data_IF_589273610884
#
_entry.id   IF_589273610884
#
_cell.length_a   1.000
_cell.length_b   1.000
_cell.length_c   1.000
_cell.angle_alpha   90.00
_cell.angle_beta   90.00
_cell.angle_gamma   90.00
#
_symmetry.space_group_name_H-M   'P 1'
#
loop_
_entity.id
_entity.type
_entity.pdbx_description
1 polymer ?
#
# COMPACT_ATOMS: atom_id res chain seq x y z
N UNK A 1 -13.49 -62.83 227.31
CA UNK A 1 -14.29 -63.68 225.88
C UNK A 1 -15.55 -63.43 225.78
N UNK A 2 -15.93 -62.24 225.58
CA UNK A 2 -17.49 -61.60 225.46
C UNK A 2 -16.85 -59.88 224.43
N UNK A 3 -15.71 -59.43 224.05
CA UNK A 3 -15.58 -58.75 223.38
C UNK A 3 -15.15 -59.33 222.07
N UNK A 4 -14.71 -60.80 221.99
CA UNK A 4 -14.34 -60.99 220.50
C UNK A 4 -15.26 -60.91 219.60
N UNK A 5 -16.40 -61.64 220.20
CA UNK A 5 -17.69 -61.81 219.56
C UNK A 5 -18.56 -60.56 218.42
N UNK A 6 -18.05 -59.38 219.32
CA UNK A 6 -18.68 -58.13 218.75
C UNK A 6 -18.23 -57.68 217.77
N UNK A 7 -16.58 -57.77 218.19
CA UNK A 7 -15.74 -57.27 216.78
C UNK A 7 -16.11 -58.04 215.71
N UNK A 8 -16.36 -59.46 215.04
CA UNK A 8 -16.72 -60.47 214.16
C UNK A 8 -17.86 -59.61 213.46
N UNK A 9 -18.99 -59.92 214.58
CA UNK A 9 -20.39 -59.28 213.85
C UNK A 9 -19.98 -57.67 213.06
N UNK A 10 -19.70 -56.82 213.84
CA UNK A 10 -19.29 -56.00 213.07
C UNK A 10 -18.57 -55.35 212.01
N UNK A 11 -17.55 -56.69 211.78
CA UNK A 11 -16.67 -56.51 210.91
C UNK A 11 -17.38 -57.54 209.19
N UNK A 12 -18.10 -58.52 209.68
CA UNK A 12 -19.00 -59.14 208.84
C UNK A 12 -20.09 -58.18 208.47
N UNK A 13 -20.76 -57.23 209.05
CA UNK A 13 -21.59 -55.79 208.40
C UNK A 13 -21.09 -54.87 207.39
N UNK A 14 -19.96 -54.88 207.70
CA UNK A 14 -19.00 -53.76 206.84
C UNK A 14 -18.84 -54.97 206.04
N UNK A 15 -18.17 -55.82 205.25
CA UNK A 15 -17.78 -56.59 204.39
C UNK A 15 -19.28 -56.74 203.45
N UNK A 16 -20.48 -56.89 204.64
CA UNK A 16 -21.45 -57.14 203.75
C UNK A 16 -21.84 -55.53 202.95
N UNK A 17 -21.82 -54.78 203.54
CA UNK A 17 -21.81 -53.34 203.06
C UNK A 17 -20.84 -52.85 201.59
N UNK A 18 -19.89 -53.52 201.97
CA UNK A 18 -18.43 -53.19 200.98
C UNK A 18 -19.35 -54.10 199.22
N UNK A 19 -19.87 -55.29 200.11
CA UNK A 19 -19.57 -56.22 198.75
C UNK A 19 -21.07 -55.85 198.27
N UNK A 20 -22.00 -55.02 198.81
CA UNK A 20 -23.54 -54.68 197.97
C UNK A 20 -23.02 -53.40 197.57
N UNK A 21 -21.79 -52.67 197.85
CA UNK A 21 -21.46 -51.44 197.15
C UNK A 21 -20.43 -51.56 196.18
N UNK A 22 -19.63 -53.19 196.16
CA UNK A 22 -19.07 -53.36 195.34
C UNK A 22 -19.70 -54.37 193.61
N UNK A 23 -20.79 -54.43 194.08
CA UNK A 23 -21.96 -54.97 193.37
C UNK A 23 -22.91 -54.10 193.08
N UNK A 24 -23.15 -53.48 193.40
CA UNK A 24 -23.71 -51.49 193.00
C UNK A 24 -22.76 -51.13 191.97
N UNK A 25 -21.70 -51.06 192.18
CA UNK A 25 -20.62 -50.42 191.16
C UNK A 25 -20.33 -50.78 189.95
N UNK A 26 -20.35 -52.61 190.05
CA UNK A 26 -20.28 -53.13 189.14
C UNK A 26 -21.47 -53.13 188.31
N UNK A 27 -22.65 -53.52 188.92
CA UNK A 27 -23.87 -53.30 187.75
C UNK A 27 -24.35 -51.78 187.15
N UNK A 28 -23.60 -50.35 188.25
CA UNK A 28 -23.28 -49.43 187.26
C UNK A 28 -22.79 -48.98 186.40
N UNK A 29 -21.72 -49.88 186.11
CA UNK A 29 -20.58 -50.06 185.40
C UNK A 29 -21.09 -50.63 184.02
N UNK A 30 -21.73 -51.86 184.98
CA UNK A 30 -21.85 -53.21 183.46
C UNK A 30 -23.58 -52.20 182.91
N UNK A 31 -24.12 -51.15 183.66
CA UNK A 31 -25.27 -50.05 182.99
C UNK A 31 -24.78 -49.35 182.13
N UNK A 32 -23.56 -48.74 182.57
CA UNK A 32 -22.61 -47.66 181.55
C UNK A 32 -21.79 -48.14 180.59
N UNK A 33 -21.57 -49.28 180.44
CA UNK A 33 -20.93 -50.09 179.45
C UNK A 33 -22.43 -50.73 178.30
N UNK A 34 -23.56 -51.29 178.90
CA UNK A 34 -24.10 -51.70 178.48
C UNK A 34 -24.61 -50.40 177.08
N UNK A 35 -24.96 -48.85 178.41
CA UNK A 35 -25.55 -47.43 177.55
C UNK A 35 -24.57 -47.53 176.21
N UNK A 36 -23.29 -47.21 176.98
CA UNK A 36 -22.48 -46.82 175.82
C UNK A 36 -21.88 -48.05 174.28
N UNK A 37 -22.63 -49.32 174.64
CA UNK A 37 -22.41 -50.07 173.90
C UNK A 37 -24.13 -50.31 172.78
N UNK A 38 -25.13 -49.90 173.48
CA UNK A 38 -26.04 -49.13 172.94
C UNK A 38 -26.19 -48.19 172.17
N UNK A 39 -25.40 -46.92 172.70
CA UNK A 39 -25.38 -45.76 171.97
C UNK A 39 -24.11 -45.78 170.66
N UNK A 40 -23.36 -46.99 170.97
CA UNK A 40 -22.26 -46.97 169.62
C UNK A 40 -22.99 -47.91 169.05
N UNK A 41 -23.78 -49.09 169.03
CA UNK A 41 -24.79 -49.72 167.92
C UNK A 41 -25.67 -48.73 167.54
N UNK A 42 -26.18 -47.97 168.34
CA UNK A 42 -27.25 -47.30 167.21
C UNK A 42 -26.33 -46.17 166.61
N UNK A 43 -25.03 -45.82 166.38
CA UNK A 43 -24.36 -44.61 166.45
C UNK A 43 -24.03 -45.46 165.00
N UNK A 44 -23.85 -46.61 164.88
CA UNK A 44 -22.97 -47.47 164.15
C UNK A 44 -24.50 -47.75 162.65
N UNK A 45 -25.67 -47.98 163.29
CA UNK A 45 -27.10 -48.18 162.18
C UNK A 45 -26.84 -47.31 161.93
N UNK A 46 -27.50 -46.10 162.27
CA UNK A 46 -27.54 -44.37 161.92
C UNK A 46 -26.32 -43.99 160.37
N UNK A 47 -25.01 -44.73 160.89
CA UNK A 47 -24.28 -44.30 159.85
C UNK A 47 -24.51 -45.44 158.97
N UNK A 48 -24.37 -46.87 159.31
CA UNK A 48 -24.87 -47.70 157.88
C UNK A 48 -25.79 -47.64 157.23
N UNK A 49 -27.12 -46.83 157.90
CA UNK A 49 -28.15 -46.19 157.05
C UNK A 49 -27.85 -44.96 156.29
N UNK A 50 -27.16 -43.86 157.11
CA UNK A 50 -26.47 -42.97 156.24
C UNK A 50 -25.48 -43.46 154.75
N UNK A 51 -24.90 -44.28 154.67
CA UNK A 51 -24.19 -45.06 153.70
C UNK A 51 -24.82 -45.67 152.69
N UNK A 52 -25.87 -46.33 153.64
CA UNK A 52 -26.86 -46.93 152.67
C UNK A 52 -28.02 -45.86 151.62
N UNK A 53 -28.12 -45.18 152.05
CA UNK A 53 -28.67 -43.79 151.46
C UNK A 53 -28.04 -43.23 150.15
N UNK A 54 -26.78 -42.75 151.20
CA UNK A 54 -25.60 -42.37 150.23
C UNK A 54 -25.29 -42.62 148.90
N UNK A 55 -25.20 -44.31 149.15
CA UNK A 55 -24.79 -45.41 147.74
C UNK A 55 -25.84 -45.49 147.38
N UNK A 56 -27.13 -45.31 147.86
CA UNK A 56 -28.50 -45.16 146.68
C UNK A 56 -28.68 -44.33 145.67
N UNK A 57 -28.07 -42.78 146.52
CA UNK A 57 -28.29 -41.68 146.01
C UNK A 57 -27.40 -41.74 145.04
N UNK A 58 -25.78 -42.07 144.96
CA UNK A 58 -24.80 -42.14 143.74
C UNK A 58 -25.73 -43.46 142.88
N UNK A 59 -25.72 -44.34 143.27
CA UNK A 59 -26.58 -45.11 141.77
C UNK A 59 -27.45 -44.63 141.40
N UNK A 60 -28.17 -44.00 141.89
CA UNK A 60 -29.78 -43.05 141.19
C UNK A 60 -28.71 -41.91 140.56
N UNK A 61 -28.35 -41.29 140.70
CA UNK A 61 -27.18 -40.13 139.93
C UNK A 61 -26.58 -41.14 139.06
N UNK A 62 -25.70 -41.59 139.19
CA UNK A 62 -25.11 -42.65 138.40
C UNK A 62 -25.78 -43.29 137.17
N UNK A 63 -26.81 -43.75 137.42
CA UNK A 63 -27.84 -44.48 136.38
C UNK A 63 -29.16 -43.17 135.41
N UNK A 64 -29.30 -41.89 136.18
CA UNK A 64 -29.66 -40.63 135.61
C UNK A 64 -28.40 -40.09 134.69
N UNK A 65 -26.84 -40.13 134.97
CA UNK A 65 -25.93 -39.83 134.05
C UNK A 65 -25.48 -40.61 132.84
N UNK A 66 -25.84 -42.24 133.09
CA UNK A 66 -26.00 -43.25 131.99
C UNK A 66 -27.25 -42.87 130.86
N UNK A 67 -28.25 -42.16 131.84
CA UNK A 67 -29.68 -42.01 131.04
C UNK A 67 -29.13 -40.91 130.19
N UNK A 68 -28.80 -40.37 130.70
CA UNK A 68 -28.57 -38.79 129.71
C UNK A 68 -27.43 -39.07 128.76
N UNK A 69 -26.11 -39.53 129.01
CA UNK A 69 -25.70 -40.13 127.66
C UNK A 69 -25.78 -41.24 127.33
N UNK A 70 -26.71 -41.63 127.03
CA UNK A 70 -27.57 -42.72 126.05
C UNK A 70 -28.48 -41.79 125.26
N UNK A 71 -29.17 -40.76 125.94
CA UNK A 71 -30.21 -40.10 125.31
C UNK A 71 -29.56 -38.78 124.09
N UNK A 72 -28.41 -38.35 124.84
CA UNK A 72 -27.02 -37.80 123.97
C UNK A 72 -26.62 -38.68 122.94
N UNK A 73 -26.25 -39.62 122.59
CA UNK A 73 -25.89 -40.48 121.76
C UNK A 73 -26.95 -40.73 121.14
N UNK A 74 -28.26 -41.18 121.14
CA UNK A 74 -29.13 -40.92 120.22
C UNK A 74 -29.59 -39.62 119.69
N UNK A 75 -29.52 -38.59 120.37
CA UNK A 75 -29.85 -37.24 119.58
C UNK A 75 -28.96 -37.09 118.28
N UNK A 76 -27.32 -37.20 119.28
CA UNK A 76 -26.48 -37.14 118.17
C UNK A 76 -26.32 -38.39 116.34
N UNK A 77 -26.62 -39.51 116.89
CA UNK A 77 -26.79 -40.51 115.92
C UNK A 77 -28.02 -39.91 115.03
N UNK A 78 -29.07 -39.50 115.78
CA UNK A 78 -30.51 -38.67 114.65
C UNK A 78 -30.10 -37.58 113.93
N UNK A 79 -29.23 -36.95 114.65
CA UNK A 79 -28.59 -35.59 113.77
C UNK A 79 -27.55 -36.18 112.41
N UNK A 80 -26.91 -36.95 113.01
CA UNK A 80 -25.93 -37.88 111.96
C UNK A 80 -26.45 -38.27 110.86
N UNK A 81 -27.13 -39.16 111.04
CA UNK A 81 -28.43 -39.95 109.95
C UNK A 81 -29.51 -38.68 109.44
N UNK A 82 -29.69 -38.09 109.70
CA UNK A 82 -30.42 -36.73 109.36
C UNK A 82 -29.21 -35.79 108.21
N UNK A 83 -28.12 -35.57 108.61
CA UNK A 83 -27.71 -34.86 108.06
C UNK A 83 -26.59 -35.64 106.94
N UNK A 84 -26.52 -37.24 106.98
CA UNK A 84 -26.47 -37.57 105.93
C UNK A 84 -27.25 -38.10 105.06
N UNK A 85 -28.76 -38.28 105.37
CA UNK A 85 -29.27 -38.18 104.33
C UNK A 85 -30.19 -37.41 103.12
N UNK A 86 -29.47 -35.62 103.95
CA UNK A 86 -29.57 -34.53 103.04
C UNK A 86 -28.45 -34.52 102.51
N UNK A 87 -27.27 -34.88 102.91
CA UNK A 87 -26.03 -35.25 102.04
C UNK A 87 -26.32 -36.16 100.57
N UNK A 88 -26.88 -37.40 100.86
CA UNK A 88 -27.23 -37.99 100.18
C UNK A 88 -27.92 -37.64 99.41
N UNK A 89 -29.28 -37.30 99.92
CA UNK A 89 -30.17 -36.33 98.98
C UNK A 89 -29.68 -35.13 97.76
N UNK A 90 -28.81 -34.12 98.56
CA UNK A 90 -27.84 -33.16 97.42
C UNK A 90 -26.82 -34.13 96.69
N UNK A 91 -26.27 -35.47 96.91
CA UNK A 91 -25.38 -35.81 95.80
C UNK A 91 -26.14 -36.69 94.77
N UNK A 92 -27.47 -37.03 95.25
CA UNK A 92 -28.24 -37.18 93.63
C UNK A 92 -28.70 -36.68 93.06
N UNK A 93 -28.95 -35.29 93.84
CA UNK A 93 -29.32 -34.19 92.52
C UNK A 93 -28.46 -33.73 91.81
N UNK A 94 -27.25 -33.64 92.62
CA UNK A 94 -26.34 -33.62 91.51
C UNK A 94 -25.97 -34.46 90.72
N UNK A 95 -26.05 -35.42 91.05
CA UNK A 95 -25.84 -36.86 90.12
C UNK A 95 -26.61 -36.57 88.66
N UNK A 96 -28.12 -36.61 89.11
CA UNK A 96 -29.36 -35.77 87.97
C UNK A 96 -28.51 -34.68 87.40
N UNK A 97 -28.32 -33.58 87.62
CA UNK A 97 -28.48 -32.40 87.05
C UNK A 97 -26.61 -32.70 86.03
N UNK A 98 -25.70 -33.69 86.57
CA UNK A 98 -24.82 -34.14 85.67
C UNK A 98 -25.45 -34.98 84.59
N UNK A 99 -25.87 -35.89 84.88
CA UNK A 99 -26.42 -36.50 83.89
C UNK A 99 -27.20 -36.00 82.38
N UNK A 100 -27.95 -35.25 83.17
CA UNK A 100 -28.81 -34.00 82.46
C UNK A 100 -28.14 -33.71 81.00
N UNK A 101 -27.38 -33.07 82.05
CA UNK A 101 -25.89 -31.99 81.16
C UNK A 101 -25.22 -32.69 80.31
N UNK A 102 -24.89 -34.03 80.70
CA UNK A 102 -24.49 -34.99 79.92
C UNK A 102 -25.02 -35.71 78.66
N UNK A 103 -26.35 -35.81 78.94
CA UNK A 103 -27.47 -35.99 77.58
C UNK A 103 -27.19 -35.14 77.13
N UNK A 104 -27.67 -33.42 77.42
CA UNK A 104 -27.90 -32.38 76.62
C UNK A 104 -26.26 -32.31 75.73
N UNK A 105 -25.47 -32.59 76.11
CA UNK A 105 -24.14 -32.01 75.10
C UNK A 105 -24.05 -33.04 74.62
N UNK A 106 -24.45 -34.54 74.71
CA UNK A 106 -24.42 -35.56 73.70
C UNK A 106 -25.38 -35.29 72.79
N UNK A 107 -27.15 -34.54 72.56
CA UNK A 107 -27.93 -34.33 71.79
C UNK A 107 -27.53 -32.81 71.08
N UNK A 108 -26.75 -31.95 71.21
CA UNK A 108 -25.96 -31.23 70.93
C UNK A 108 -24.69 -31.63 69.57
N UNK A 109 -23.76 -32.18 70.60
CA UNK A 109 -22.83 -33.03 69.65
C UNK A 109 -23.56 -33.52 68.32
N UNK A 110 -24.30 -34.54 68.81
CA UNK A 110 -25.09 -35.22 67.69
C UNK A 110 -26.04 -34.04 66.64
N UNK A 111 -26.24 -33.08 67.11
CA UNK A 111 -26.56 -31.82 66.06
C UNK A 111 -25.78 -31.36 65.52
N UNK A 112 -25.38 -31.44 66.04
CA UNK A 112 -23.38 -30.38 65.20
C UNK A 112 -23.08 -31.30 64.31
N UNK A 113 -22.86 -32.60 64.78
CA UNK A 113 -22.20 -33.39 63.56
C UNK A 113 -23.35 -33.57 62.37
N UNK A 114 -24.45 -34.15 62.48
CA UNK A 114 -25.44 -33.79 61.37
C UNK A 114 -25.42 -32.75 60.62
N UNK A 115 -25.39 -31.34 61.36
CA UNK A 115 -24.98 -30.35 60.73
C UNK A 115 -23.41 -30.14 59.89
N UNK A 116 -22.63 -30.26 60.33
CA UNK A 116 -21.28 -30.80 59.19
C UNK A 116 -21.40 -31.77 58.20
N UNK A 117 -21.96 -32.55 58.30
CA UNK A 117 -22.37 -33.33 57.54
C UNK A 117 -23.55 -33.12 56.42
N UNK A 118 -24.17 -32.41 56.81
CA UNK A 118 -25.12 -31.38 55.47
C UNK A 118 -24.31 -30.70 54.72
N UNK A 119 -23.33 -29.58 55.54
CA UNK A 119 -22.85 -28.26 54.44
C UNK A 119 -21.34 -29.45 54.08
N UNK A 120 -20.90 -30.44 54.48
CA UNK A 120 -20.06 -30.86 53.85
C UNK A 120 -20.59 -31.94 52.25
N UNK A 121 -21.59 -32.28 52.53
CA UNK A 121 -22.35 -33.03 51.83
C UNK A 121 -22.79 -31.60 50.32
N UNK A 122 -23.55 -30.44 51.20
CA UNK A 122 -23.87 -28.94 49.97
C UNK A 122 -22.50 -28.73 49.45
N UNK A 123 -21.12 -28.85 49.67
CA UNK A 123 -19.68 -28.19 49.65
C UNK A 123 -19.93 -29.22 48.57
N UNK A 124 -19.88 -30.48 48.15
CA UNK A 124 -19.14 -31.41 47.92
C UNK A 124 -20.46 -31.35 46.09
N UNK A 125 -21.61 -31.07 46.63
CA UNK A 125 -22.53 -31.07 45.40
C UNK A 125 -22.54 -29.38 44.57
N UNK A 126 -21.71 -28.38 45.09
CA UNK A 126 -21.63 -27.24 44.27
C UNK A 126 -20.13 -27.50 44.11
N UNK A 127 -19.31 -28.63 44.12
CA UNK A 127 -17.56 -28.29 43.77
C UNK A 127 -18.10 -29.63 42.61
N UNK A 128 -19.07 -30.35 42.48
CA UNK A 128 -19.44 -31.31 41.64
C UNK A 128 -19.98 -30.47 40.53
N UNK A 129 -21.25 -29.63 40.58
CA UNK A 129 -21.49 -28.39 39.83
C UNK A 129 -20.46 -27.34 39.20
N UNK A 130 -19.32 -26.83 40.04
CA UNK A 130 -18.71 -26.10 39.29
C UNK A 130 -18.19 -26.99 38.60
N UNK A 131 -16.95 -28.30 38.84
CA UNK A 131 -16.56 -29.04 38.09
C UNK A 131 -17.53 -29.16 36.46
N UNK A 132 -18.27 -29.22 36.75
CA UNK A 132 -19.43 -29.98 35.39
C UNK A 132 -19.54 -28.44 34.45
N UNK A 133 -19.91 -27.21 35.09
CA UNK A 133 -19.62 -25.79 34.52
C UNK A 133 -18.36 -25.80 33.81
N UNK A 134 -17.22 -26.12 34.50
CA UNK A 134 -16.03 -25.66 34.13
C UNK A 134 -15.55 -26.87 32.88
N UNK A 135 -15.86 -27.91 33.19
CA UNK A 135 -16.07 -28.78 32.00
C UNK A 135 -16.83 -28.35 30.72
N UNK A 136 -17.99 -28.09 30.64
CA UNK A 136 -19.10 -27.48 29.63
C UNK A 136 -17.93 -26.21 28.51
N UNK A 137 -17.47 -25.42 29.77
CA UNK A 137 -17.17 -23.78 29.43
C UNK A 137 -16.29 -24.42 28.40
N UNK A 138 -14.94 -25.29 28.91
CA UNK A 138 -13.70 -25.82 28.41
C UNK A 138 -14.71 -26.44 26.73
N UNK A 139 -15.42 -27.55 27.62
CA UNK A 139 -15.41 -28.04 25.50
C UNK A 139 -16.20 -26.87 24.82
N UNK A 140 -16.94 -26.18 25.19
CA UNK A 140 -17.31 -24.81 24.16
C UNK A 140 -16.33 -23.78 23.98
N UNK A 141 -15.50 -23.64 24.63
CA UNK A 141 -14.17 -23.07 24.41
C UNK A 141 -13.53 -23.45 23.14
N UNK A 142 -13.20 -24.68 23.53
CA UNK A 142 -12.29 -26.01 22.32
C UNK A 142 -13.51 -25.81 21.01
N UNK A 143 -14.88 -26.11 20.98
CA UNK A 143 -14.87 -26.14 19.67
C UNK A 143 -15.12 -24.56 19.20
N UNK A 144 -15.30 -23.78 20.03
CA UNK A 144 -15.13 -22.01 19.40
C UNK A 144 -13.40 -21.87 18.17
N UNK A 145 -12.37 -22.44 19.29
CA UNK A 145 -11.25 -22.34 18.62
C UNK A 145 -11.32 -23.34 17.52
N UNK A 146 -12.03 -24.55 17.49
CA UNK A 146 -11.68 -25.19 16.37
C UNK A 146 -12.58 -24.39 14.84
N UNK A 147 -13.92 -23.89 15.18
CA UNK A 147 -14.48 -23.38 14.24
C UNK A 147 -13.64 -21.68 13.78
N UNK A 148 -13.03 -21.59 14.67
CA UNK A 148 -12.17 -20.38 14.55
C UNK A 148 -11.15 -20.66 13.68
N UNK A 149 -9.92 -21.99 14.02
CA UNK A 149 -9.61 -22.23 12.92
C UNK A 149 -9.85 -22.47 11.46
N UNK A 150 -10.64 -23.41 11.83
CA UNK A 150 -11.53 -24.50 10.19
C UNK A 150 -11.83 -22.79 9.15
N UNK A 151 -12.20 -21.29 9.72
CA UNK A 151 -12.20 -20.83 9.25
C UNK A 151 -11.51 -19.71 8.48
N UNK A 152 -9.87 -20.10 9.54
CA UNK A 152 -9.26 -19.19 9.18
C UNK A 152 -8.09 -20.25 7.89
N UNK A 153 -8.23 -21.49 7.70
CA UNK A 153 -8.26 -22.19 7.11
C UNK A 153 -9.09 -21.97 5.38
N UNK A 154 -10.35 -21.84 5.93
CA UNK A 154 -11.23 -21.84 5.00
C UNK A 154 -10.79 -19.87 3.99
N UNK A 155 -10.37 -19.13 5.07
CA UNK A 155 -9.51 -17.76 4.36
C UNK A 155 -8.15 -17.92 3.44
N UNK A 156 -7.49 -18.71 3.77
CA UNK A 156 -6.20 -18.97 3.18
C UNK A 156 -6.07 -19.76 1.94
N UNK A 157 -7.21 -20.42 1.87
CA UNK A 157 -7.72 -21.68 0.81
C UNK A 157 -8.13 -20.44 -0.44
N UNK A 158 -9.22 -19.41 0.11
CA UNK A 158 -9.86 -18.39 -0.82
C UNK A 158 -9.10 -17.38 -1.42
N UNK A 159 -7.98 -17.09 -0.52
CA UNK A 159 -6.61 -16.28 -0.56
C UNK A 159 -5.95 -16.71 -2.15
N UNK A 160 -5.62 -18.13 -1.74
CA UNK A 160 -4.77 -18.96 -2.66
C UNK A 160 -5.99 -19.23 -3.77
N UNK A 161 -6.55 -19.39 -4.05
CA UNK A 161 -7.64 -19.71 -5.13
C UNK A 161 -7.74 -18.29 -6.14
N UNK A 162 -7.88 -17.03 -4.71
CA UNK A 162 -8.35 -15.84 -5.60
C UNK A 162 -7.00 -15.41 -5.93
N UNK A 163 -5.64 -15.05 -5.73
CA UNK A 163 -4.65 -15.34 -6.18
C UNK A 163 -4.30 -16.73 -7.65
N UNK A 164 -4.24 -17.66 -7.62
CA UNK A 164 -4.40 -18.03 -8.65
C UNK A 164 -5.11 -17.99 -9.82
N UNK A 165 -6.68 -17.23 -9.36
CA UNK A 165 -7.32 -16.67 -10.49
C UNK A 165 -6.76 -15.52 -10.89
N UNK A 166 -6.17 -14.38 -10.50
CA UNK A 166 -5.99 -13.53 -10.82
C UNK A 166 -4.75 -13.70 -11.53
N UNK A 167 -3.86 -14.75 -11.45
CA UNK A 167 -2.29 -15.01 -12.11
C UNK A 167 -2.60 -15.68 -13.08
N UNK A 168 -3.93 -16.78 -13.29
CA UNK A 168 -4.22 -16.88 -14.72
C UNK A 168 -5.19 -15.77 -15.96
N UNK A 169 -5.58 -14.75 -15.17
CA UNK A 169 -6.18 -13.47 -15.95
C UNK A 169 -4.89 -12.84 -15.87
N UNK A 170 -3.53 -12.63 -15.25
CA UNK A 170 -2.72 -11.64 -15.75
C UNK A 170 -1.99 -12.33 -17.04
N UNK A 171 -2.14 -13.54 -16.79
CA UNK A 171 -1.33 -14.32 -18.25
C UNK A 171 -1.86 -14.59 -19.32
N UNK A 172 -3.63 -14.28 -19.27
CA UNK A 172 -4.42 -14.38 -20.19
C UNK A 172 -4.00 -12.62 -21.13
N UNK A 173 -4.24 -11.39 -20.06
CA UNK A 173 -4.02 -10.24 -20.77
C UNK A 173 -2.45 -9.90 -21.18
N UNK A 174 -1.91 -10.80 -20.73
CA UNK A 174 -0.31 -10.65 -21.43
C UNK A 174 -0.42 -11.27 -22.84
N UNK A 175 -0.58 -12.35 -22.81
CA UNK A 175 -1.07 -13.25 -23.84
C UNK A 175 -2.03 -12.19 -25.43
N UNK A 176 -2.77 -11.63 -24.84
CA UNK A 176 -3.73 -11.02 -25.58
C UNK A 176 -2.90 -9.47 -26.15
N UNK A 177 -2.38 -8.97 -25.10
CA UNK A 177 -1.44 -7.60 -25.31
C UNK A 177 -0.18 -8.11 -26.41
N UNK A 178 0.26 -9.07 -26.50
CA UNK A 178 0.98 -9.68 -27.64
C UNK A 178 0.65 -10.05 -28.96
N UNK A 179 -0.52 -10.34 -28.80
CA UNK A 179 -1.06 -10.46 -30.03
C UNK A 179 -1.46 -9.01 -30.57
N UNK A 180 -2.29 -8.54 -29.85
CA UNK A 180 -2.56 -7.18 -30.46
C UNK A 180 -1.20 -6.03 -30.74
N UNK A 181 -0.06 -6.17 -30.50
CA UNK A 181 1.24 -5.90 -30.62
C UNK A 181 1.52 -6.80 -32.22
N UNK A 182 1.75 -7.64 -31.93
CA UNK A 182 1.80 -8.35 -33.39
C UNK A 182 1.26 -7.77 -34.26
N UNK A 183 -0.29 -7.80 -34.19
CA UNK A 183 -1.60 -7.20 -35.13
C UNK A 183 -0.88 -6.06 -35.80
N UNK A 184 -1.10 -4.95 -34.66
CA UNK A 184 -0.43 -3.52 -34.72
C UNK A 184 1.15 -3.52 -35.91
N UNK A 185 1.88 -4.08 -35.69
CA UNK A 185 3.33 -4.39 -36.08
C UNK A 185 2.99 -4.70 -37.68
N UNK A 186 1.94 -5.71 -37.80
CA UNK A 186 1.75 -6.09 -39.10
C UNK A 186 1.21 -5.16 -39.63
N UNK A 187 -0.16 -4.80 -39.15
CA UNK A 187 -0.94 -3.51 -39.93
C UNK A 187 0.20 -2.42 -40.12
N UNK A 188 1.06 -1.84 -39.39
CA UNK A 188 2.28 -0.81 -39.42
C UNK A 188 3.06 -1.14 -40.72
N UNK A 189 3.36 -2.61 -40.81
CA UNK A 189 4.08 -3.04 -41.92
C UNK A 189 3.53 -3.28 -43.31
N UNK A 190 2.53 -3.47 -42.73
CA UNK A 190 1.10 -3.61 -44.54
C UNK A 190 0.96 -2.35 -44.96
N UNK A 191 0.67 -1.21 -43.93
CA UNK A 191 0.87 0.29 -44.40
C UNK A 191 1.54 0.79 -45.31
N UNK A 192 2.83 0.50 -44.53
CA UNK A 192 4.32 0.94 -45.10
C UNK A 192 4.24 0.73 -46.42
N UNK A 193 3.89 -0.93 -46.57
CA UNK A 193 4.33 -1.41 -47.99
C UNK A 193 3.67 -1.00 -48.76
N UNK A 194 2.42 -0.53 -49.11
CA UNK A 194 1.18 -0.12 -49.60
C UNK A 194 1.82 1.34 -50.10
N UNK A 195 1.91 2.16 -48.87
CA UNK A 195 2.72 3.71 -49.05
C UNK A 195 3.87 3.69 -50.07
N UNK A 196 4.69 2.76 -49.72
CA UNK A 196 6.17 2.52 -50.65
C UNK A 196 5.76 2.11 -51.85
N UNK A 197 4.78 0.78 -52.35
CA UNK A 197 4.32 0.72 -53.49
C UNK A 197 3.47 2.19 -54.29
N UNK A 198 2.46 2.63 -53.27
CA UNK A 198 2.10 3.75 -54.28
C UNK A 198 3.30 5.00 -54.34
N UNK A 199 4.17 5.07 -53.57
CA UNK A 199 5.38 6.22 -53.68
C UNK A 199 5.99 5.66 -55.08
N UNK A 200 6.36 4.65 -54.99
CA UNK A 200 7.41 4.07 -56.56
C UNK A 200 6.28 4.20 -57.72
N UNK A 201 5.21 3.91 -57.40
CA UNK A 201 4.07 4.23 -58.84
C UNK A 201 3.47 5.39 -59.42
N UNK A 202 3.75 6.45 -58.31
CA UNK A 202 3.52 7.69 -58.18
C UNK A 202 5.09 8.41 -59.18
N UNK A 203 6.15 8.01 -58.30
CA UNK A 203 7.51 8.40 -58.87
C UNK A 203 7.76 7.63 -60.16
N UNK A 204 7.65 6.55 -60.75
CA UNK A 204 7.33 5.91 -62.14
C UNK A 204 6.90 6.68 -63.37
N UNK A 205 5.58 7.01 -62.80
CA UNK A 205 4.37 8.06 -63.44
C UNK A 205 5.32 9.48 -63.67
N UNK A 206 5.69 9.78 -62.66
CA UNK A 206 6.41 11.48 -62.83
C UNK A 206 7.59 11.35 -63.89
N UNK A 207 8.45 10.06 -63.51
CA UNK A 207 9.50 9.61 -64.55
C UNK A 207 8.92 9.84 -66.18
N UNK A 208 7.73 8.83 -66.22
CA UNK A 208 7.27 8.76 -67.20
C UNK A 208 7.01 10.18 -68.38
N UNK A 209 6.21 10.82 -67.50
CA UNK A 209 5.89 12.26 -67.72
C UNK A 209 7.16 13.22 -67.97
N UNK A 210 8.07 13.08 -67.19
CA UNK A 210 9.33 14.05 -67.31
C UNK A 210 9.73 13.73 -68.74
N UNK A 211 9.68 12.01 -69.00
CA UNK A 211 10.39 11.41 -70.18
C UNK A 211 9.63 11.47 -71.71
N UNK A 212 8.17 11.90 -71.12
CA UNK A 212 7.49 12.61 -72.51
C UNK A 212 7.69 14.05 -72.82
N UNK A 213 7.96 14.63 -71.70
CA UNK A 213 8.08 16.09 -72.10
C UNK A 213 9.45 16.37 -72.25
N UNK A 214 10.68 15.75 -71.80
CA UNK A 214 11.91 15.67 -72.66
C UNK A 214 11.83 15.32 -74.12
N UNK A 215 11.29 14.61 -74.68
CA UNK A 215 11.18 13.50 -75.98
C UNK A 215 10.14 14.93 -77.05
N UNK A 216 9.24 15.48 -76.07
CA UNK A 216 8.20 17.04 -77.04
C UNK A 216 9.30 17.57 -77.11
N UNK A 217 10.35 18.16 -76.09
CA UNK A 217 11.11 19.03 -76.04
C UNK A 217 12.23 19.21 -77.33
N UNK A 218 13.00 17.77 -77.43
CA UNK A 218 13.85 17.26 -78.48
C UNK A 218 13.37 17.28 -79.90
N UNK A 219 11.41 17.31 -80.08
CA UNK A 219 11.09 16.98 -81.07
C UNK A 219 10.65 18.95 -81.38
N UNK A 220 10.76 19.39 -80.76
CA UNK A 220 10.21 20.88 -81.13
C UNK A 220 11.59 21.49 -81.23
N UNK A 221 13.20 21.15 -80.63
CA UNK A 221 14.38 21.76 -81.04
C UNK A 221 14.85 20.96 -82.48
N UNK A 222 14.80 19.37 -82.61
CA UNK A 222 14.96 19.46 -84.04
C UNK A 222 14.00 19.78 -85.04
N UNK A 223 12.87 20.04 -84.95
CA UNK A 223 12.35 21.04 -86.10
C UNK A 223 12.67 22.45 -85.89
N UNK A 224 12.80 22.89 -85.15
CA UNK A 224 13.81 24.27 -85.06
C UNK A 224 15.21 24.32 -86.21
N UNK A 225 16.12 23.34 -86.08
CA UNK A 225 16.96 23.06 -86.75
C UNK A 225 17.26 22.85 -88.04
N UNK A 226 15.54 21.83 -88.61
CA UNK A 226 15.82 21.47 -89.86
C UNK A 226 14.99 22.73 -90.40
N UNK A 227 14.16 23.58 -90.26
CA UNK A 227 14.04 24.95 -90.37
C UNK A 227 15.32 25.86 -90.29
N UNK A 228 16.44 26.07 -89.79
CA UNK A 228 17.37 26.95 -90.06
C UNK A 228 18.57 26.18 -90.88
N UNK A 229 18.22 25.43 -91.53
CA UNK A 229 19.96 24.25 -92.68
C UNK A 229 19.39 24.63 -93.58
N UNK A 230 17.66 24.78 -94.26
CA UNK A 230 16.91 25.05 -95.51
C UNK A 230 17.47 26.53 -96.09
N UNK A 231 17.63 27.11 -95.34
CA UNK A 231 17.36 29.08 -95.11
C UNK A 231 18.63 29.33 -95.90
N UNK A 232 19.87 28.76 -95.28
CA UNK A 232 21.39 29.26 -95.27
C UNK A 232 22.39 29.30 -96.40
N UNK A 233 22.12 28.43 -97.40
CA UNK A 233 22.73 28.16 -98.82
C UNK A 233 22.68 29.43 -99.39
N UNK A 234 23.81 29.92 -99.91
CA UNK A 234 24.02 30.76 -100.57
C UNK A 234 24.32 30.50 -101.78
N UNK A 235 23.22 30.85 -102.96
CA UNK A 235 22.91 30.57 -104.31
C UNK A 235 24.30 30.71 -105.39
N UNK A 236 25.03 29.68 -106.11
CA UNK A 236 26.11 29.87 -106.87
C UNK A 236 25.82 30.62 -107.95
N UNK A 237 26.34 31.56 -108.32
CA UNK A 237 26.09 31.66 -110.14
C UNK A 237 26.32 30.68 -111.15
N UNK A 238 25.69 31.16 -112.23
CA UNK A 238 25.84 29.88 -113.32
C UNK A 238 26.96 30.96 -114.10
N UNK A 239 28.16 30.34 -114.69
CA UNK A 239 29.55 30.99 -115.12
C UNK A 239 29.64 32.33 -116.38
N UNK A 240 28.45 32.33 -116.81
CA UNK A 240 28.43 32.61 -118.46
C UNK A 240 27.53 34.42 -117.62
N UNK A 241 27.48 34.67 -116.73
CA UNK A 241 27.00 35.84 -116.05
C UNK A 241 27.62 36.54 -114.54
N UNK A 242 28.81 35.80 -114.93
CA UNK A 242 29.61 36.20 -113.16
C UNK A 242 29.77 38.05 -113.47
N UNK A 243 30.18 38.44 -114.23
CA UNK A 243 30.64 39.85 -114.82
C UNK A 243 29.62 40.81 -114.44
N UNK A 244 28.20 40.54 -114.96
CA UNK A 244 27.03 40.86 -114.32
C UNK A 244 26.81 40.58 -112.95
N UNK A 245 26.67 39.48 -112.35
CA UNK A 245 26.14 38.70 -110.75
C UNK A 245 27.08 39.23 -109.44
N UNK A 246 28.19 39.61 -110.20
CA UNK A 246 29.00 40.29 -109.28
C UNK A 246 28.66 40.98 -107.91
N UNK A 247 28.17 42.17 -108.19
CA UNK A 247 27.39 42.70 -107.19
C UNK A 247 26.36 42.28 -106.35
N UNK A 248 25.75 41.32 -106.97
CA UNK A 248 24.99 40.18 -106.31
C UNK A 248 25.73 39.38 -105.22
N UNK A 249 26.71 39.16 -105.65
CA UNK A 249 27.61 37.83 -104.74
C UNK A 249 28.26 38.86 -103.82
N UNK A 250 28.75 39.97 -104.57
CA UNK A 250 29.19 40.95 -103.37
C UNK A 250 28.43 41.25 -101.86
N UNK A 251 27.27 40.87 -102.40
CA UNK A 251 26.22 41.97 -101.42
C UNK A 251 26.22 40.70 -100.33
N UNK A 252 25.42 39.66 -100.90
CA UNK A 252 25.08 38.46 -100.18
C UNK A 252 26.85 37.88 -99.60
N UNK A 253 27.57 37.85 -99.84
CA UNK A 253 28.95 37.63 -99.31
C UNK A 253 29.15 38.60 -97.87
N UNK A 254 29.04 39.99 -98.27
CA UNK A 254 29.24 40.46 -97.52
C UNK A 254 27.90 40.41 -96.46
N UNK A 255 26.75 40.44 -96.39
CA UNK A 255 26.19 40.06 -95.40
C UNK A 255 25.52 38.47 -94.78
N UNK A 256 26.67 37.65 -95.70
CA UNK A 256 26.41 36.20 -94.99
C UNK A 256 28.26 36.57 -93.61
N UNK A 257 29.11 37.50 -94.64
CA UNK A 257 30.06 37.90 -93.36
C UNK A 257 29.69 38.61 -91.94
N UNK A 258 28.54 39.74 -92.03
CA UNK A 258 28.09 40.43 -91.08
C UNK A 258 27.16 39.35 -90.06
N UNK A 259 26.67 38.66 -90.82
CA UNK A 259 25.53 37.30 -90.01
C UNK A 259 26.88 36.50 -89.19
N UNK A 260 27.79 35.96 -89.95
CA UNK A 260 28.90 35.14 -89.27
C UNK A 260 29.55 35.91 -88.00
N UNK A 261 29.78 37.05 -88.32
CA UNK A 261 30.42 37.72 -87.57
C UNK A 261 29.64 38.51 -85.88
N UNK A 262 28.26 38.97 -86.26
CA UNK A 262 27.44 38.88 -85.23
C UNK A 262 27.15 37.37 -84.55
N UNK A 263 26.88 36.35 -85.17
CA UNK A 263 26.89 34.86 -84.37
C UNK A 263 28.21 34.52 -83.92
N UNK A 264 29.48 34.86 -84.67
CA UNK A 264 30.61 33.98 -84.04
C UNK A 264 31.23 34.70 -82.38
N UNK A 265 30.80 36.70 -83.46
CA UNK A 265 31.75 37.39 -82.32
C UNK A 265 31.03 37.77 -81.16
N UNK A 266 29.62 37.77 -80.99
CA UNK A 266 28.76 38.21 -80.21
C UNK A 266 27.80 37.45 -79.66
N UNK A 267 27.57 35.97 -80.51
CA UNK A 267 27.12 34.61 -78.92
C UNK A 267 28.11 34.60 -77.74
N UNK A 268 27.07 34.89 -76.71
CA UNK A 268 27.53 34.89 -75.42
C UNK A 268 28.78 33.99 -74.81
N UNK A 269 29.56 33.47 -75.53
CA UNK A 269 30.81 32.53 -75.44
C UNK A 269 31.77 32.44 -76.03
N UNK A 270 31.93 33.13 -77.47
CA UNK A 270 33.20 33.53 -77.21
C UNK A 270 34.63 34.25 -76.85
N UNK A 271 35.74 34.20 -77.22
CA UNK A 271 37.25 34.36 -76.85
C UNK A 271 36.91 35.92 -76.60
N UNK A 272 37.63 36.64 -75.53
CA UNK A 272 37.33 38.41 -75.97
C UNK A 272 38.45 38.63 -76.71
N UNK A 273 39.56 38.08 -77.35
CA UNK A 273 40.61 38.77 -78.08
C UNK A 273 40.27 39.10 -79.54
N UNK A 274 39.09 38.32 -80.12
CA UNK A 274 38.41 38.86 -81.20
C UNK A 274 37.96 40.60 -80.93
N UNK A 275 38.98 41.44 -81.51
CA UNK A 275 38.29 42.87 -81.51
C UNK A 275 37.78 42.69 -82.90
N UNK A 276 36.06 43.21 -82.66
CA UNK A 276 35.27 43.15 -83.77
C UNK A 276 35.68 44.25 -84.51
N UNK A 277 36.38 44.08 -86.08
CA UNK A 277 37.07 45.54 -86.65
C UNK A 277 35.61 46.28 -87.15
N UNK A 278 35.51 47.50 -86.26
CA UNK A 278 34.83 48.53 -86.93
C UNK A 278 34.73 48.95 -88.19
N UNK A 279 35.52 49.33 -88.84
CA UNK A 279 36.00 49.51 -90.32
C UNK A 279 35.76 48.54 -91.03
N UNK A 280 35.91 46.97 -90.61
CA UNK A 280 35.52 46.12 -91.33
C UNK A 280 34.00 46.39 -92.13
N UNK A 281 33.49 45.89 -90.04
CA UNK A 281 31.89 46.29 -90.14
C UNK A 281 31.22 47.34 -91.00
N UNK A 282 31.62 48.62 -91.12
CA UNK A 282 31.38 49.45 -91.86
C UNK A 282 31.69 49.32 -93.69
N UNK A 283 32.95 48.94 -93.94
CA UNK A 283 33.04 48.33 -94.93
C UNK A 283 31.78 47.17 -95.40
N UNK A 284 31.42 46.62 -94.94
CA UNK A 284 30.34 45.05 -95.16
C UNK A 284 29.06 46.05 -95.48
N UNK A 285 28.86 46.54 -94.74
CA UNK A 285 27.70 47.28 -94.36
C UNK A 285 27.50 48.51 -95.78
N UNK A 286 28.77 48.79 -95.98
CA UNK A 286 29.00 49.90 -97.09
C UNK A 286 28.55 49.09 -98.52
N UNK A 287 29.27 48.40 -98.47
CA UNK A 287 29.03 46.68 -99.25
C UNK A 287 27.80 46.56 -99.44
N UNK A 288 26.72 46.12 -98.49
CA UNK A 288 25.78 45.60 -98.90
C UNK A 288 24.73 46.77 -99.57
N UNK A 289 24.90 47.82 -98.68
CA UNK A 289 24.32 49.25 -99.26
C UNK A 289 24.68 49.67 -100.27
N UNK A 290 25.92 49.46 -100.93
CA UNK A 290 26.22 49.89 -102.58
C UNK A 290 25.49 48.83 -103.37
N UNK A 291 25.42 47.99 -103.48
CA UNK A 291 25.37 46.40 -104.15
C UNK A 291 23.91 46.39 -104.06
N UNK A 292 23.46 46.35 -103.10
CA UNK A 292 21.43 46.00 -102.62
C UNK A 292 21.16 47.25 -103.45
N UNK A 293 21.55 48.28 -103.80
CA UNK A 293 20.79 49.47 -105.15
C UNK A 293 20.79 48.72 -106.52
N UNK A 294 21.94 48.25 -106.48
CA UNK A 294 22.07 47.37 -107.85
C UNK A 294 20.85 46.23 -108.15
N UNK A 295 20.69 45.47 -106.86
CA UNK A 295 19.69 44.44 -106.84
C UNK A 295 18.21 45.11 -107.27
N UNK A 296 18.11 46.21 -106.78
CA UNK A 296 16.53 47.02 -106.45
C UNK A 296 16.68 47.52 -108.34
N UNK A 297 17.58 48.45 -108.59
CA UNK A 297 17.53 48.74 -110.02
C UNK A 297 17.78 47.95 -111.15
N UNK A 298 17.90 46.95 -110.94
CA UNK A 298 18.34 45.50 -112.03
C UNK A 298 17.16 44.98 -111.94
N UNK A 299 16.68 44.62 -110.79
CA UNK A 299 15.10 43.66 -110.96
C UNK A 299 14.22 45.22 -111.81
N UNK A 300 14.15 46.35 -111.54
CA UNK A 300 13.27 47.42 -111.82
C UNK A 300 13.99 47.48 -113.52
N UNK A 301 14.63 47.23 -114.19
CA UNK A 301 15.31 47.25 -115.23
C UNK A 301 14.61 46.20 -115.91
N UNK A 302 14.87 44.96 -115.45
CA UNK A 302 14.26 43.38 -116.06
C UNK A 302 12.91 44.09 -116.31
N UNK A 303 11.93 43.98 -115.55
CA UNK A 303 10.88 44.09 -115.31
C UNK A 303 10.36 45.70 -116.50
N UNK A 304 11.24 46.36 -117.04
CA UNK A 304 11.13 47.49 -118.24
C UNK A 304 11.12 46.86 -119.76
N UNK A 305 11.67 45.97 -119.80
CA UNK A 305 11.84 45.68 -121.27
C UNK A 305 11.60 44.25 -121.89
N UNK A 306 10.72 43.84 -122.71
CA UNK A 306 10.60 42.64 -123.50
C UNK A 306 11.27 42.54 -124.59
N UNK A 307 12.83 41.62 -123.84
CA UNK A 307 13.81 40.53 -124.85
C UNK A 307 13.63 39.31 -124.09
N UNK A 308 13.34 38.23 -124.34
CA UNK A 308 13.42 36.71 -124.02
C UNK A 308 15.11 36.54 -124.66
N UNK A 309 16.09 36.97 -123.49
CA UNK A 309 17.46 36.24 -123.30
C UNK A 309 17.64 35.85 -122.04
N UNK A 310 17.55 34.61 -121.43
CA UNK A 310 18.08 34.16 -119.93
C UNK A 310 17.37 33.89 -119.24
N UNK A 311 16.87 32.66 -118.65
CA UNK A 311 15.97 31.98 -118.01
C UNK A 311 16.79 31.84 -116.65
N UNK A 312 17.88 31.17 -116.55
CA UNK A 312 18.87 31.09 -115.34
C UNK A 312 19.56 32.57 -114.71
N UNK A 313 19.49 33.58 -115.48
CA UNK A 313 19.84 34.87 -114.62
C UNK A 313 18.45 35.15 -113.90
N UNK A 314 17.09 35.22 -114.22
CA UNK A 314 16.41 35.49 -113.60
C UNK A 314 16.50 34.59 -112.53
N UNK A 315 16.67 33.55 -112.52
CA UNK A 315 16.50 31.96 -111.49
C UNK A 315 17.10 32.54 -110.55
N UNK A 316 18.24 32.60 -110.66
CA UNK A 316 19.51 32.90 -109.91
C UNK A 316 19.01 34.34 -109.12
N UNK A 317 18.78 35.87 -109.76
CA UNK A 317 18.16 36.76 -109.34
C UNK A 317 17.17 36.52 -107.92
N UNK A 318 16.24 35.69 -108.19
CA UNK A 318 15.24 35.21 -107.39
C UNK A 318 15.83 34.55 -106.20
N UNK A 319 16.69 33.59 -106.64
CA UNK A 319 17.26 32.51 -104.94
C UNK A 319 18.12 33.79 -104.77
N UNK A 320 18.89 34.61 -105.42
CA UNK A 320 19.91 36.20 -104.04
C UNK A 320 18.66 36.60 -103.40
N UNK A 321 16.95 37.01 -104.01
CA UNK A 321 16.64 37.99 -103.70
C UNK A 321 15.96 37.31 -102.21
N UNK A 322 15.96 35.86 -101.97
CA UNK A 322 15.31 35.21 -101.08
C UNK A 322 16.69 34.93 -100.37
N UNK A 323 18.04 34.61 -100.70
CA UNK A 323 18.96 34.23 -99.69
C UNK A 323 19.17 35.70 -99.27
N UNK A 324 19.21 37.47 -99.29
CA UNK A 324 19.23 38.48 -99.18
C UNK A 324 18.06 38.58 -98.56
N UNK A 325 17.18 38.82 -98.38
CA UNK A 325 15.89 38.41 -97.85
C UNK A 325 16.13 38.04 -95.85
N UNK A 326 16.55 36.28 -96.56
CA UNK A 326 17.04 35.79 -95.43
C UNK A 326 17.95 36.04 -94.43
N UNK A 327 19.04 36.88 -95.36
CA UNK A 327 20.16 37.28 -93.96
C UNK A 327 20.07 38.46 -93.53
N UNK A 328 18.99 38.96 -94.25
CA UNK A 328 18.55 39.94 -93.29
C UNK A 328 17.76 40.14 -92.21
N UNK A 329 16.47 39.17 -92.09
CA UNK A 329 16.14 39.07 -91.31
C UNK A 329 16.51 37.84 -89.87
N UNK A 330 17.66 36.85 -90.54
CA UNK A 330 18.86 36.31 -89.60
C UNK A 330 19.42 37.30 -89.14
N UNK A 331 20.37 38.65 -89.32
CA UNK A 331 20.76 39.81 -88.61
C UNK A 331 19.94 40.30 -87.66
N UNK A 332 18.82 40.86 -87.85
CA UNK A 332 17.46 41.29 -87.31
C UNK A 332 17.63 40.47 -85.66
N UNK A 333 17.02 39.12 -86.24
CA UNK A 333 16.87 37.94 -84.55
C UNK A 333 17.69 38.03 -83.98
N UNK A 334 19.15 37.78 -84.66
CA UNK A 334 20.42 38.35 -83.93
C UNK A 334 20.50 39.50 -83.17
N UNK A 335 20.13 40.69 -83.80
CA UNK A 335 20.92 41.99 -83.45
C UNK A 335 19.74 42.31 -82.66
N UNK A 336 18.12 42.19 -82.41
CA UNK A 336 17.50 42.51 -81.64
C UNK A 336 17.59 42.25 -80.01
N UNK A 337 18.05 40.85 -79.68
CA UNK A 337 18.97 40.94 -78.26
C UNK A 337 19.91 41.70 -77.93
N UNK A 338 20.78 41.87 -78.75
CA UNK A 338 21.68 42.59 -78.70
C UNK A 338 21.92 44.52 -78.42
N UNK A 339 20.55 44.49 -78.48
CA UNK A 339 20.13 45.88 -78.91
C UNK A 339 20.02 46.37 -77.37
N UNK A 340 21.18 47.75 -76.88
CA UNK A 340 21.04 47.48 -75.27
C UNK A 340 21.40 46.74 -74.31
N UNK A 341 22.83 45.67 -74.06
CA UNK A 341 23.47 45.09 -73.93
C UNK A 341 24.84 45.28 -73.41
N UNK A 342 25.51 46.08 -74.70
CA UNK A 342 26.75 45.82 -74.43
C UNK A 342 27.27 47.18 -75.04
N UNK A 343 28.66 47.13 -74.58
CA UNK A 343 29.63 48.69 -74.25
C UNK A 343 30.87 48.92 -74.92
N UNK A 344 30.66 50.15 -75.57
CA UNK A 344 31.60 51.04 -76.71
C UNK A 344 32.46 50.24 -77.61
N UNK A 345 32.77 49.31 -78.75
CA UNK A 345 33.06 48.92 -80.05
C UNK A 345 32.44 48.00 -80.14
N UNK A 346 31.42 47.27 -79.43
CA UNK A 346 30.16 46.11 -79.63
C UNK A 346 28.94 46.70 -80.28
N UNK A 347 28.72 48.15 -79.50
CA UNK A 347 27.35 48.79 -79.65
C UNK A 347 27.53 49.41 -80.70
N UNK A 348 28.77 50.35 -81.06
CA UNK A 348 28.97 50.78 -82.31
C UNK A 348 28.40 49.94 -83.87
N UNK A 349 29.02 49.01 -83.71
CA UNK A 349 28.36 48.22 -84.26
C UNK A 349 27.03 47.41 -84.70
N UNK A 350 26.70 47.30 -83.37
CA UNK A 350 25.21 46.67 -82.82
C UNK A 350 24.64 48.00 -83.92
N UNK A 351 24.67 49.29 -83.37
CA UNK A 351 23.93 50.80 -84.16
C UNK A 351 24.17 50.41 -85.54
N UNK A 352 25.50 50.50 -86.15
CA UNK A 352 25.43 50.21 -87.41
C UNK A 352 24.93 49.59 -88.11
N UNK A 353 24.67 48.06 -87.72
CA UNK A 353 23.68 47.22 -88.41
C UNK A 353 22.57 47.43 -88.31
N UNK A 354 21.75 47.64 -87.17
CA UNK A 354 20.77 48.40 -86.81
C UNK A 354 20.17 49.53 -87.76
N UNK A 355 21.05 50.66 -88.21
CA UNK A 355 21.24 51.56 -89.08
C UNK A 355 20.65 50.89 -90.85
N UNK A 356 21.62 49.87 -90.60
CA UNK A 356 21.42 49.67 -92.38
C UNK A 356 19.97 48.79 -92.39
N UNK A 357 20.14 48.17 -91.11
CA UNK A 357 18.51 47.35 -91.26
C UNK A 357 17.61 48.15 -91.13
N UNK A 358 17.28 49.87 -90.66
CA UNK A 358 16.30 50.62 -90.72
C UNK A 358 16.73 51.85 -91.86
N UNK A 359 17.57 51.42 -92.92
CA UNK A 359 17.99 52.49 -93.64
C UNK A 359 16.48 51.75 -94.98
N UNK A 360 15.74 53.02 -95.19
CA UNK A 360 14.58 53.07 -96.27
C UNK A 360 14.83 51.66 -97.52
N UNK A 361 16.02 51.64 -97.91
CA UNK A 361 16.09 50.58 -98.78
C UNK A 361 16.16 49.24 -98.48
N UNK A 362 16.61 49.02 -97.18
CA UNK A 362 16.64 47.65 -96.78
C UNK A 362 14.85 47.38 -96.44
N UNK A 363 14.20 48.00 -95.50
CA UNK A 363 12.65 48.18 -95.26
C UNK A 363 11.79 48.07 -96.64
N UNK A 364 12.05 48.34 -97.86
CA UNK A 364 11.81 48.23 -99.31
C UNK A 364 12.15 46.61 -99.67
N UNK A 365 12.99 46.44 -99.72
CA UNK A 365 13.66 44.76 -100.13
C UNK A 365 12.59 44.24 -98.79
N UNK A 366 12.73 43.96 -97.53
CA UNK A 366 11.51 43.27 -96.87
C UNK A 366 9.99 43.39 -97.04
N UNK A 367 9.90 44.62 -97.68
CA UNK A 367 8.30 44.59 -97.61
C UNK A 367 7.72 43.69 -99.16
N UNK A 368 8.70 43.36 -100.24
CA UNK A 368 8.65 42.27 -100.98
C UNK A 368 8.48 41.11 -100.47
N UNK A 369 9.14 40.73 -99.24
CA UNK A 369 8.47 39.08 -99.25
C UNK A 369 7.20 38.95 -97.86
N UNK A 370 6.43 40.24 -97.60
CA UNK A 370 5.82 40.33 -97.15
C UNK A 370 4.28 40.45 -97.91
N UNK A 371 4.65 40.39 -98.68
CA UNK A 371 3.53 40.71 -99.97
C UNK A 371 3.34 39.07 -100.91
N UNK A 372 4.46 38.56 -101.05
CA UNK A 372 4.62 37.46 -101.79
C UNK A 372 3.54 36.68 -100.89
N UNK A 373 3.50 36.32 -99.26
CA UNK A 373 3.61 35.13 -98.40
C UNK A 373 1.96 35.52 -98.12
N UNK A 374 0.67 36.50 -98.80
CA UNK A 374 -0.45 35.86 -98.62
C UNK A 374 -1.44 35.45 -99.35
N UNK A 375 -0.72 34.77 -100.14
CA UNK A 375 -1.54 33.76 -100.97
C UNK A 375 -0.94 32.15 -100.94
N UNK A 376 -1.00 31.36 -99.79
CA UNK A 376 -1.55 30.43 -99.74
C UNK A 376 -2.24 30.46 -98.04
N UNK A 377 -3.32 29.77 -98.04
CA UNK A 377 -4.23 29.32 -97.24
C UNK A 377 -4.00 27.48 -97.16
#
# INVERSE_FOLDING_TARGET
>A
MAEARARDVFQAKLDAEAATAAARAEAEESARTAAAAWSQARAAQQQSAQRDTERTAERAAAAEDHERGLQEVRAELERVRSDAEAEIATALERAKAAEARAEQRAAERKTATEAAEKALQQWRAELEKVRADAEAEVAAARERAAAAEARADQRTAERAAASEAAEKAAQQLRGELERVRADAEAEVAASRGWAAGEAQAARETAEAEIARAYAAADEVVRQAQAKAARTLSMPIPPFEFRSETAPIENALNALHQIDYVLEVGMAGDGDPDIALDIDLMETLVRAVEDHARHLTDESRSATGSPTPTGGAAADYAEAAEEAFCAFLQRIETVVRPLEGRYRSPDAEIVDLVTSMLADPWVQRARHRDSQGSATTL
#
